data_IF_679135565944
#
_entry.id   IF_679135565944
#
_cell.length_a   1.000
_cell.length_b   1.000
_cell.length_c   1.000
_cell.angle_alpha   90.00
_cell.angle_beta   90.00
_cell.angle_gamma   90.00
#
_symmetry.space_group_name_H-M   'P 1'
#
loop_
_entity.id
_entity.type
_entity.pdbx_description
1 polymer ?
#
# COMPACT_ATOMS: atom_id res chain seq x y z
N UNK A 1 -12.19 -6.46 4.35
CA UNK A 1 -11.72 -6.14 5.70
C UNK A 1 -11.38 -7.30 6.74
N UNK A 2 -10.14 -8.04 7.25
CA UNK A 2 -9.66 -9.11 7.78
C UNK A 2 -10.68 -9.87 7.51
N UNK A 3 -11.56 -10.12 8.70
CA UNK A 3 -12.51 -10.59 9.33
C UNK A 3 -13.84 -11.34 7.98
N UNK A 4 -14.34 -9.97 7.34
CA UNK A 4 -14.66 -10.43 6.11
C UNK A 4 -14.27 -11.51 5.02
N UNK A 5 -12.80 -10.97 4.91
CA UNK A 5 -12.17 -12.10 4.07
C UNK A 5 -12.02 -13.22 4.87
N UNK A 6 -11.57 -13.51 6.14
CA UNK A 6 -11.92 -14.87 6.83
C UNK A 6 -12.97 -15.73 6.38
N UNK A 7 -14.20 -14.81 6.14
CA UNK A 7 -15.66 -15.67 6.47
C UNK A 7 -15.95 -15.99 5.36
N UNK A 8 -15.40 -14.81 4.07
CA UNK A 8 -15.77 -15.41 2.09
C UNK A 8 -14.57 -16.10 2.44
N UNK A 9 -13.78 -16.76 2.65
CA UNK A 9 -13.01 -17.58 2.67
C UNK A 9 -11.71 -17.22 1.47
N UNK A 10 -11.75 -15.82 1.27
CA UNK A 10 -11.02 -15.02 0.50
C UNK A 10 -9.45 -14.89 0.62
N UNK A 11 -8.95 -15.54 1.94
CA UNK A 11 -7.31 -15.01 2.49
C UNK A 11 -6.48 -16.18 1.63
N UNK A 12 -6.79 -17.30 1.51
CA UNK A 12 -6.44 -18.78 0.73
C UNK A 12 -6.32 -18.15 -0.79
N UNK A 13 -7.68 -18.08 -1.21
CA UNK A 13 -8.15 -17.77 -2.80
C UNK A 13 -7.03 -16.73 -3.05
N UNK A 14 -6.71 -15.48 -2.47
CA UNK A 14 -5.75 -13.95 -2.52
C UNK A 14 -4.46 -15.00 -2.52
N UNK A 15 -3.90 -15.40 -1.16
CA UNK A 15 -2.66 -16.33 -0.86
C UNK A 15 -2.06 -16.59 -2.40
N UNK A 16 -3.01 -18.00 -2.94
CA UNK A 16 -3.19 -18.83 -4.09
C UNK A 16 -2.64 -17.96 -5.43
N UNK A 17 -3.48 -17.22 -5.24
CA UNK A 17 -3.47 -16.39 -6.55
C UNK A 17 -1.96 -15.12 -7.02
N UNK A 18 -1.65 -14.73 -5.58
CA UNK A 18 -0.84 -13.57 -6.05
C UNK A 18 0.56 -14.30 -6.08
N UNK A 19 0.83 -16.07 -5.13
CA UNK A 19 1.49 -16.52 -5.56
C UNK A 19 1.80 -17.25 -6.90
N UNK A 20 0.65 -17.65 -8.00
CA UNK A 20 0.39 -17.53 -8.79
C UNK A 20 1.36 -16.61 -10.09
N UNK A 21 0.95 -15.16 -9.49
CA UNK A 21 1.28 -14.05 -10.35
C UNK A 21 2.63 -14.39 -9.76
N UNK A 22 3.27 -14.31 -8.98
CA UNK A 22 4.27 -14.56 -8.29
C UNK A 22 4.71 -12.53 -7.56
N UNK A 23 3.37 -12.19 -7.06
CA UNK A 23 3.68 -10.64 -6.71
C UNK A 23 3.90 -10.49 -5.04
N UNK A 24 4.14 -9.72 -4.89
CA UNK A 24 4.02 -9.39 -3.51
C UNK A 24 2.30 -9.11 -3.17
N UNK A 25 2.05 -9.02 -2.06
CA UNK A 25 0.74 -8.20 -1.90
C UNK A 25 0.73 -7.86 -0.51
N UNK A 26 0.03 -7.34 0.05
CA UNK A 26 -0.59 -6.81 1.73
C UNK A 26 -1.90 -6.78 1.95
N UNK A 27 -2.13 -7.37 2.83
CA UNK A 27 -3.37 -7.56 3.71
C UNK A 27 -3.43 -6.05 4.87
N UNK A 28 -4.54 -5.61 4.93
CA UNK A 28 -5.05 -4.32 5.98
C UNK A 28 -5.75 -5.17 6.67
N UNK A 29 -4.90 -5.25 8.05
CA UNK A 29 -5.66 -5.80 8.92
C UNK A 29 -6.49 -4.80 9.99
N UNK A 30 -7.91 -5.14 10.46
CA UNK A 30 -9.17 -4.54 10.93
C UNK A 30 -8.35 -3.51 12.26
N UNK A 31 -7.38 -3.99 12.71
CA UNK A 31 -6.57 -3.30 13.76
C UNK A 31 -6.03 -1.48 13.28
N UNK A 32 -6.07 -1.84 12.44
CA UNK A 32 -5.97 -0.35 11.69
C UNK A 32 -6.79 0.98 11.82
N UNK A 33 -7.67 0.46 12.88
CA UNK A 33 -8.27 1.88 13.42
C UNK A 33 -9.97 1.39 12.86
N UNK A 34 -10.35 0.69 12.14
CA UNK A 34 -11.71 0.72 10.95
C UNK A 34 -12.47 -0.25 12.21
N UNK A 35 -12.33 -1.14 12.90
CA UNK A 35 -13.00 -1.82 13.98
C UNK A 35 -13.67 -0.96 14.57
N UNK A 36 -15.05 -1.84 15.09
CA UNK A 36 -15.59 -0.71 15.78
C UNK A 36 -15.31 -1.20 17.26
N UNK A 37 -15.96 0.07 17.49
CA UNK A 37 -15.43 0.27 18.93
C UNK A 37 -17.02 0.58 20.13
N UNK A 38 -16.54 0.34 21.21
CA UNK A 38 -17.89 0.43 22.42
C UNK A 38 -19.20 1.50 21.81
N UNK A 39 -19.40 2.26 21.42
CA UNK A 39 -20.02 3.21 20.29
C UNK A 39 -20.69 2.16 18.77
N UNK A 40 -19.98 1.57 18.93
CA UNK A 40 -20.10 1.15 17.19
C UNK A 40 -19.66 2.04 16.03
N UNK A 41 -19.07 3.01 16.52
CA UNK A 41 -17.99 3.69 15.69
C UNK A 41 -16.33 3.46 15.41
N UNK A 42 -15.86 3.51 14.13
CA UNK A 42 -14.52 2.98 14.45
C UNK A 42 -13.63 3.52 15.85
N UNK A 43 -13.31 2.78 16.16
CA UNK A 43 -12.19 2.94 17.16
C UNK A 43 -11.15 3.80 16.70
N UNK A 44 -10.61 4.24 16.03
CA UNK A 44 -9.88 5.43 15.45
C UNK A 44 -11.32 6.68 15.50
N UNK A 45 -10.88 7.81 16.38
CA UNK A 45 -11.92 8.93 16.66
C UNK A 45 -11.87 9.00 15.46
N UNK A 46 -11.11 9.54 14.29
CA UNK A 46 -10.89 10.34 13.67
C UNK A 46 -11.91 9.51 12.10
N UNK A 47 -11.97 8.08 11.88
CA UNK A 47 -12.50 7.17 10.91
C UNK A 47 -14.31 7.66 11.56
N UNK A 48 -14.93 8.84 11.23
CA UNK A 48 -16.69 9.13 11.02
C UNK A 48 -16.84 10.11 9.82
N UNK A 49 -16.56 10.34 8.69
CA UNK A 49 -16.65 10.81 7.54
C UNK A 49 -16.73 12.22 7.36
N UNK A 50 -17.02 13.07 6.76
CA UNK A 50 -16.65 14.56 6.74
C UNK A 50 -16.46 15.35 8.31
N UNK A 51 -17.54 15.06 9.04
CA UNK A 51 -17.40 15.27 10.31
C UNK A 51 -15.95 15.17 11.15
N UNK A 52 -15.33 14.29 11.16
CA UNK A 52 -14.16 14.11 11.66
C UNK A 52 -13.05 14.01 10.46
N UNK A 53 -12.70 14.47 9.17
CA UNK A 53 -12.18 14.65 8.23
C UNK A 53 -10.84 15.32 8.42
N UNK A 54 -10.71 16.02 9.57
CA UNK A 54 -9.40 16.99 9.77
C UNK A 54 -8.72 15.99 10.69
N UNK A 55 -9.18 14.92 11.06
CA UNK A 55 -8.15 13.69 11.89
C UNK A 55 -7.73 12.88 11.22
N UNK A 56 -8.55 12.80 9.72
CA UNK A 56 -8.24 11.73 9.15
C UNK A 56 -6.44 11.89 8.28
N UNK A 57 -6.19 12.88 8.53
CA UNK A 57 -4.59 14.01 7.75
C UNK A 57 -3.67 13.05 8.98
N UNK A 58 -2.84 12.34 8.46
CA UNK A 58 -2.13 11.72 9.57
C UNK A 58 -2.10 10.48 10.29
N UNK A 59 -3.04 9.33 10.45
CA UNK A 59 -3.04 8.68 11.33
C UNK A 59 -3.28 8.17 12.78
N UNK A 60 -3.40 9.77 13.04
CA UNK A 60 -4.09 10.18 14.41
C UNK A 60 -5.29 9.15 14.84
N UNK A 61 -5.15 8.83 16.46
CA UNK A 61 -6.12 8.35 16.69
C UNK A 61 -6.56 7.35 17.25
N UNK A 62 -5.54 6.24 16.90
CA UNK A 62 -5.40 4.43 17.52
C UNK A 62 -5.21 4.52 19.11
N UNK A 63 -6.29 4.01 19.43
CA UNK A 63 -5.41 3.79 21.12
C UNK A 63 -4.30 2.88 21.59
N UNK A 64 -3.62 3.22 22.72
CA UNK A 64 -2.55 2.76 22.62
C UNK A 64 -2.17 1.29 22.67
N UNK A 65 -3.73 0.51 23.23
CA UNK A 65 -3.38 -1.02 23.23
C UNK A 65 -3.78 -1.34 21.64
N UNK A 66 -3.86 -0.98 20.76
CA UNK A 66 -3.89 -1.15 19.35
C UNK A 66 -3.06 -2.03 18.23
N UNK A 67 -2.00 -1.08 18.83
CA UNK A 67 -0.88 -1.42 18.91
C UNK A 67 -0.12 -2.96 18.89
N UNK A 68 -0.88 -3.45 20.56
CA UNK A 68 -0.30 -4.55 20.30
C UNK A 68 -1.49 -5.59 20.08
N UNK A 69 -2.62 -4.89 20.20
CA UNK A 69 -3.57 -5.87 19.09
C UNK A 69 -3.52 -5.92 17.81
N UNK A 70 -2.85 -5.17 17.18
CA UNK A 70 -2.44 -5.36 15.90
C UNK A 70 -1.06 -6.46 15.75
N UNK A 71 -0.31 -7.17 16.68
CA UNK A 71 0.17 -7.68 16.86
C UNK A 71 -0.32 -9.44 17.14
N UNK A 72 -1.09 -9.32 17.64
CA UNK A 72 -2.13 -10.19 18.45
C UNK A 72 -2.86 -10.97 16.98
N UNK A 73 -3.71 -9.90 16.35
CA UNK A 73 -4.08 -9.51 14.90
C UNK A 73 -3.29 -10.57 13.91
N UNK A 74 -2.14 -9.88 13.77
CA UNK A 74 -0.95 -10.44 12.55
C UNK A 74 -0.29 -11.89 13.15
N UNK A 75 0.01 -11.64 14.13
CA UNK A 75 0.21 -13.92 14.55
C UNK A 75 -0.58 -14.34 14.73
N UNK A 76 -2.32 -13.96 14.84
CA UNK A 76 -3.70 -14.80 14.05
C UNK A 76 -3.40 -15.36 12.69
N UNK A 77 -3.55 -14.54 12.13
CA UNK A 77 -3.09 -13.95 10.66
C UNK A 77 -2.19 -15.33 10.04
N UNK A 78 -1.14 -14.82 10.53
CA UNK A 78 0.25 -15.23 10.13
C UNK A 78 0.39 -17.00 10.62
N UNK A 79 -0.22 -17.29 11.51
CA UNK A 79 -0.06 -18.64 12.07
C UNK A 79 -1.23 -19.60 11.43
N UNK A 80 -2.64 -19.25 11.37
CA UNK A 80 -3.44 -20.15 10.67
C UNK A 80 -3.54 -19.62 9.46
N UNK A 81 -3.22 -18.71 8.16
CA UNK A 81 -3.65 -18.47 7.06
C UNK A 81 -2.22 -18.20 6.32
N UNK A 82 -1.23 -18.14 6.74
CA UNK A 82 0.34 -18.03 6.39
C UNK A 82 0.31 -16.80 5.88
N UNK A 83 -0.53 -15.54 6.57
CA UNK A 83 -0.27 -14.11 6.23
C UNK A 83 1.39 -13.57 6.50
N UNK A 84 1.66 -13.16 5.54
CA UNK A 84 3.37 -12.83 5.73
C UNK A 84 3.13 -10.86 5.79
N UNK A 85 2.58 -10.66 4.86
CA UNK A 85 3.29 -9.35 4.11
C UNK A 85 2.00 -7.95 4.39
N UNK A 86 1.95 -7.45 5.41
CA UNK A 86 0.90 -6.33 6.03
C UNK A 86 1.11 -5.20 5.43
N UNK A 87 -0.16 -4.34 5.34
CA UNK A 87 0.01 -2.34 5.10
C UNK A 87 -0.11 -2.00 6.71
N UNK A 88 0.46 -1.13 6.47
CA UNK A 88 0.99 0.18 8.07
C UNK A 88 0.89 1.44 7.71
N UNK A 89 0.11 1.85 8.53
CA UNK A 89 -0.25 3.29 8.36
C UNK A 89 0.06 4.40 9.72
N UNK A 90 0.59 3.26 10.93
CA UNK A 90 0.74 4.08 12.37
C UNK A 90 2.61 3.73 12.69
N UNK A 91 2.92 5.00 12.91
CA UNK A 91 4.83 4.57 13.97
C UNK A 91 4.38 3.58 14.60
N UNK A 92 3.57 3.38 15.69
CA UNK A 92 4.17 2.19 16.90
C UNK A 92 3.62 0.98 15.95
N UNK A 93 2.83 0.67 15.03
CA UNK A 93 2.63 -0.65 14.36
C UNK A 93 3.66 -0.90 13.27
N UNK A 94 4.55 0.15 12.93
CA UNK A 94 5.72 0.02 12.39
C UNK A 94 7.03 -0.66 13.17
N UNK A 95 6.87 0.08 14.00
CA UNK A 95 7.75 -0.19 15.57
C UNK A 95 7.87 -1.47 15.31
N UNK A 96 6.36 -2.01 16.35
CA UNK A 96 6.40 -3.70 16.70
C UNK A 96 6.62 -4.39 15.46
N UNK A 97 6.34 -4.33 14.22
CA UNK A 97 6.97 -4.97 12.91
C UNK A 97 7.92 -5.21 12.96
N UNK A 98 8.77 -3.90 13.48
CA UNK A 98 9.97 -4.53 13.19
C UNK A 98 11.10 -5.42 14.56
N UNK A 99 10.69 -5.23 15.67
CA UNK A 99 10.48 -5.93 16.96
C UNK A 99 10.36 -7.36 16.69
N UNK A 100 9.11 -7.61 16.22
CA UNK A 100 8.75 -9.19 16.15
C UNK A 100 9.63 -9.55 14.73
N UNK A 101 10.00 -9.00 14.10
CA UNK A 101 11.04 -9.36 13.08
C UNK A 101 12.58 -9.82 13.33
N UNK A 102 12.85 -8.45 14.38
CA UNK A 102 14.11 -8.68 15.26
C UNK A 102 13.95 -10.45 15.87
N UNK A 103 12.85 -10.33 16.55
CA UNK A 103 12.72 -11.39 17.47
C UNK A 103 12.63 -13.27 16.88
N UNK A 104 13.06 -13.07 15.37
CA UNK A 104 12.68 -14.22 14.70
C UNK A 104 11.49 -14.33 13.68
N UNK A 105 10.33 -13.99 13.74
CA UNK A 105 8.96 -13.77 13.38
C UNK A 105 9.39 -12.97 11.53
N UNK A 106 8.77 -14.37 11.20
CA UNK A 106 9.33 -14.04 9.07
C UNK A 106 7.99 -12.97 8.72
N UNK A 107 8.06 -11.85 9.28
CA UNK A 107 6.87 -10.98 8.83
C UNK A 107 7.60 -9.88 7.80
N UNK A 108 6.81 -9.50 7.02
CA UNK A 108 6.86 -8.69 6.24
C UNK A 108 5.79 -7.40 6.32
N UNK A 109 6.34 -6.36 6.01
CA UNK A 109 5.63 -4.84 5.87
C UNK A 109 5.81 -4.16 4.43
N UNK A 110 4.25 -3.17 4.20
CA UNK A 110 4.88 -2.06 3.44
C UNK A 110 3.97 -0.79 4.30
N UNK A 111 5.00 0.14 4.41
CA UNK A 111 3.99 1.84 4.80
C UNK A 111 3.16 2.11 3.82
N UNK A 112 2.16 2.79 4.05
CA UNK A 112 0.84 3.32 3.35
C UNK A 112 1.62 5.02 3.16
N UNK A 113 0.96 5.52 1.77
CA UNK A 113 0.96 6.92 1.87
C UNK A 113 0.59 7.60 2.84
N UNK A 114 -0.46 6.94 3.67
CA UNK A 114 -0.98 7.98 4.48
C UNK A 114 -0.18 7.99 5.98
N UNK A 115 0.96 7.48 5.70
CA UNK A 115 1.78 7.75 7.24
C UNK A 115 2.63 9.32 6.89
N UNK A 116 2.53 9.94 5.31
CA UNK A 116 2.64 11.11 5.36
C UNK A 116 4.39 11.64 5.22
N UNK A 117 5.40 10.48 4.56
CA UNK A 117 6.70 10.04 4.37
C UNK A 117 6.32 10.94 3.15
N UNK A 118 6.72 12.60 2.82
CA UNK A 118 6.75 13.80 2.00
C UNK A 118 8.10 14.00 1.42
N UNK A 119 9.16 14.01 2.17
CA UNK A 119 10.64 14.54 2.17
C UNK A 119 11.75 13.54 2.47
N UNK A 120 12.68 13.95 1.78
CA UNK A 120 14.40 13.34 2.38
C UNK A 120 14.72 12.37 3.77
N UNK A 121 14.06 13.75 4.63
CA UNK A 121 14.25 13.79 5.95
C UNK A 121 13.15 12.88 6.64
N UNK A 122 12.11 12.82 6.06
CA UNK A 122 11.35 11.67 6.70
C UNK A 122 11.47 9.51 5.76
N UNK A 123 12.12 9.98 4.81
CA UNK A 123 12.87 9.04 4.22
C UNK A 123 14.14 8.76 4.94
N UNK A 124 15.29 9.49 5.26
CA UNK A 124 16.09 9.37 6.25
C UNK A 124 15.51 8.28 7.70
N UNK A 125 14.34 8.98 8.25
CA UNK A 125 14.05 8.77 9.49
C UNK A 125 13.36 7.36 9.37
N UNK A 126 12.93 7.21 8.25
CA UNK A 126 12.23 5.41 8.29
C UNK A 126 12.66 4.49 7.73
N UNK A 127 14.09 4.86 6.93
CA UNK A 127 14.94 4.07 6.71
C UNK A 127 16.35 3.86 7.46
N UNK A 128 16.44 4.63 8.78
CA UNK A 128 17.54 4.89 9.83
C UNK A 128 16.64 3.94 10.90
N UNK A 129 15.48 4.00 10.83
CA UNK A 129 14.53 3.16 12.26
C UNK A 129 14.52 1.62 11.40
N UNK A 130 14.35 0.90 10.07
CA UNK A 130 14.53 0.37 9.34
C UNK A 130 16.00 -0.48 9.79
N UNK A 131 17.46 0.33 9.16
CA UNK A 131 18.49 0.01 9.38
C UNK A 131 18.94 -0.47 10.79
N UNK A 132 17.65 0.18 12.43
CA UNK A 132 18.55 -0.22 13.20
C UNK A 132 17.97 -1.78 13.90
N UNK A 133 16.46 -1.78 13.31
CA UNK A 133 16.32 -3.03 13.33
C UNK A 133 16.68 -4.39 12.82
N UNK A 134 16.98 -4.21 11.45
CA UNK A 134 17.69 -5.00 10.76
C UNK A 134 17.99 -6.39 11.42
N UNK A 135 18.19 -7.80 10.56
CA UNK A 135 19.07 -8.43 10.86
C UNK A 135 20.17 -8.52 10.47
N UNK A 136 21.36 -9.42 10.97
CA UNK A 136 22.49 -9.93 11.04
C UNK A 136 23.25 -9.97 9.51
N UNK A 137 21.74 -11.14 8.48
CA UNK A 137 21.90 -10.92 7.16
C UNK A 137 21.84 -9.48 6.36
N UNK A 138 21.49 -8.94 6.70
CA UNK A 138 20.97 -7.22 6.36
C UNK A 138 19.49 -7.03 5.95
N UNK A 139 18.99 -8.29 6.29
CA UNK A 139 17.58 -8.12 6.02
C UNK A 139 16.45 -6.89 6.48
N UNK A 140 14.91 -6.88 6.19
CA UNK A 140 14.44 -6.14 7.16
C UNK A 140 12.81 -6.70 6.83
N UNK A 141 11.78 -6.29 8.04
CA UNK A 141 10.40 -6.92 7.44
C UNK A 141 10.30 -5.64 6.70
N UNK A 142 10.50 -4.34 6.67
CA UNK A 142 9.88 -3.30 5.36
C UNK A 142 9.89 -3.86 4.40
N UNK A 143 9.45 -4.26 3.18
CA UNK A 143 9.75 -5.32 1.86
C UNK A 143 9.06 -3.33 0.86
N UNK A 144 7.91 -2.85 1.40
CA UNK A 144 7.55 -1.67 0.44
C UNK A 144 7.29 -0.33 1.10
N UNK A 145 8.20 0.76 0.71
CA UNK A 145 7.92 1.84 1.29
C UNK A 145 7.54 2.74 -0.05
N UNK A 146 5.97 3.23 0.83
CA UNK A 146 5.40 4.39 0.02
C UNK A 146 5.66 5.80 0.59
N UNK A 147 5.84 6.58 -0.55
CA UNK A 147 6.17 7.71 -0.57
C UNK A 147 4.98 8.54 -0.75
N UNK A 148 4.51 9.70 0.08
CA UNK A 148 2.95 10.69 -0.31
C UNK A 148 3.20 10.90 -1.70
N UNK A 149 1.80 11.07 -2.22
CA UNK A 149 1.30 11.62 -3.51
C UNK A 149 2.02 13.03 -3.63
N UNK A 150 2.57 13.62 -2.67
CA UNK A 150 3.26 14.64 -3.36
C UNK A 150 4.52 15.12 -3.56
N UNK A 151 5.03 14.18 -3.33
CA UNK A 151 7.00 13.79 -3.39
C UNK A 151 6.91 14.41 -4.92
N UNK A 152 8.09 14.28 -5.28
CA UNK A 152 8.59 14.57 -6.84
C UNK A 152 9.81 13.89 -7.46
N UNK A 153 10.29 14.11 -8.57
CA UNK A 153 11.33 12.71 -8.73
C UNK A 153 12.66 13.17 -8.00
N UNK A 154 13.00 14.10 -7.75
CA UNK A 154 14.58 14.81 -6.94
C UNK A 154 14.04 14.00 -5.56
N UNK A 155 12.94 14.30 -4.68
CA UNK A 155 12.53 13.36 -3.27
C UNK A 155 12.90 11.84 -3.51
N UNK A 156 12.34 11.46 -4.67
CA UNK A 156 12.56 9.90 -4.89
C UNK A 156 14.17 9.48 -4.81
N UNK A 157 14.61 10.16 -6.08
CA UNK A 157 16.25 10.42 -6.06
C UNK A 157 16.82 10.47 -4.79
N UNK A 158 16.47 11.20 -4.45
CA UNK A 158 17.42 11.22 -2.69
C UNK A 158 17.13 10.21 -2.28
N UNK A 159 15.34 9.48 -1.70
CA UNK A 159 15.28 8.39 -0.92
C UNK A 159 15.83 7.58 -1.34
N UNK A 160 16.24 6.95 -2.87
CA UNK A 160 17.03 5.97 -3.25
C UNK A 160 18.36 6.22 -2.97
N UNK A 161 19.06 7.50 -3.09
CA UNK A 161 20.52 7.45 -2.57
C UNK A 161 20.47 7.40 -0.82
N UNK A 162 19.51 7.84 0.31
CA UNK A 162 19.71 7.04 1.47
C UNK A 162 19.71 5.96 1.58
N UNK A 163 18.54 5.13 0.84
CA UNK A 163 18.43 4.02 0.77
C UNK A 163 19.19 2.95 0.68
N UNK A 164 19.94 3.23 -0.61
CA UNK A 164 21.28 2.70 -0.90
C UNK A 164 22.26 2.78 0.20
N UNK A 165 22.93 4.06 0.77
CA UNK A 165 23.51 4.29 1.69
C UNK A 165 23.85 3.10 3.19
N UNK A 166 22.24 2.99 3.39
CA UNK A 166 21.81 1.54 4.14
C UNK A 166 22.07 0.26 3.97
N UNK A 167 22.55 -0.17 2.58
CA UNK A 167 22.61 -1.25 1.78
C UNK A 167 20.68 -2.17 2.03
N UNK A 168 20.25 -1.29 1.55
CA UNK A 168 18.50 -1.52 1.04
C UNK A 168 18.08 -1.63 -0.48
N UNK A 169 18.60 -1.05 -1.13
CA UNK A 169 18.56 -0.89 -2.54
C UNK A 169 17.72 -2.00 -2.83
N UNK A 170 18.14 -3.49 -2.48
CA UNK A 170 17.51 -4.80 -2.97
C UNK A 170 16.55 -5.66 -1.98
N UNK A 171 16.61 -4.30 -1.14
CA UNK A 171 15.66 -4.96 0.18
C UNK A 171 14.56 -4.46 0.56
N UNK A 172 14.64 -3.27 0.40
CA UNK A 172 13.12 -2.12 0.53
C UNK A 172 12.84 -1.59 -0.90
N UNK A 173 12.10 -1.60 -1.47
CA UNK A 173 11.35 -1.38 -2.69
C UNK A 173 10.67 0.10 -2.47
N UNK A 174 11.15 1.13 -3.42
CA UNK A 174 10.26 2.71 -2.94
C UNK A 174 9.05 2.06 -4.10
N UNK A 175 8.00 2.53 -3.56
CA UNK A 175 6.53 2.61 -3.99
C UNK A 175 6.17 3.70 -4.56
N UNK A 176 5.97 4.27 -5.78
CA UNK A 176 5.81 5.48 -6.55
C UNK A 176 4.16 5.39 -7.15
N UNK A 177 3.24 6.27 -6.55
CA UNK A 177 1.79 6.60 -7.33
C UNK A 177 2.01 6.92 -8.48
N UNK A 178 1.33 6.54 -9.35
CA UNK A 178 1.60 7.30 -11.10
C UNK A 178 0.11 7.61 -11.50
N UNK A 179 -1.13 6.76 -11.01
CA UNK A 179 -2.31 7.18 -11.17
C UNK A 179 -3.17 6.83 -9.94
N UNK A 180 -4.27 7.75 -9.57
CA UNK A 180 -4.53 7.44 -8.09
C UNK A 180 -6.09 7.79 -8.35
N UNK A 181 -6.83 7.38 -7.15
CA UNK A 181 -8.43 7.39 -7.19
C UNK A 181 -9.09 8.33 -7.82
N UNK A 182 -10.07 8.73 -8.51
CA UNK A 182 -10.54 9.92 -9.22
C UNK A 182 -10.85 10.91 -7.67
N UNK A 183 -11.43 10.71 -6.83
CA UNK A 183 -11.72 10.97 -5.08
C UNK A 183 -11.19 10.96 -4.20
N UNK A 184 -11.36 12.02 -3.39
CA UNK A 184 -11.04 11.78 -2.03
C UNK A 184 -9.23 11.77 -1.90
N UNK A 185 -8.21 11.96 -2.32
CA UNK A 185 -7.01 11.39 -1.77
C UNK A 185 -6.75 12.69 -2.52
N UNK A 186 -6.80 13.31 -4.12
CA UNK A 186 -5.62 14.08 -4.59
C UNK A 186 -6.14 14.88 -5.29
N UNK A 187 -5.22 16.00 -6.08
CA UNK A 187 -6.36 16.42 -6.52
C UNK A 187 -6.02 15.96 -8.84
N UNK A 188 -6.85 16.14 -9.13
CA UNK A 188 -6.86 15.58 -10.61
C UNK A 188 -7.07 17.02 -11.51
N UNK A 189 -6.34 16.43 -12.78
CA UNK A 189 -5.66 15.19 -13.14
C UNK A 189 -4.52 14.44 -12.21
N UNK A 190 -4.48 13.51 -12.45
CA UNK A 190 -3.07 12.77 -11.51
C UNK A 190 -2.90 11.73 -12.50
N UNK A 191 -1.28 11.91 -13.14
CA UNK A 191 -0.79 11.28 -13.92
C UNK A 191 0.26 11.79 -14.42
N UNK A 192 1.48 10.14 -13.84
CA UNK A 192 2.76 10.24 -13.10
C UNK A 192 3.83 9.63 -14.01
N UNK A 193 3.01 9.18 -15.42
CA UNK A 193 3.54 8.14 -16.27
C UNK A 193 5.35 8.75 -16.76
N UNK A 194 4.89 10.03 -17.27
CA UNK A 194 6.49 10.60 -17.45
C UNK A 194 7.42 11.11 -16.60
N UNK A 195 6.88 10.86 -15.52
CA UNK A 195 7.66 11.18 -14.10
C UNK A 195 8.77 9.81 -13.94
N UNK A 196 7.24 8.74 -13.98
CA UNK A 196 8.28 7.47 -13.72
C UNK A 196 9.04 6.84 -14.95
N UNK A 197 8.75 7.54 -16.07
CA UNK A 197 9.98 7.49 -17.27
C UNK A 197 11.21 7.77 -16.92
N UNK A 198 11.04 8.97 -16.41
CA UNK A 198 12.74 9.75 -16.38
C UNK A 198 13.65 8.89 -15.11
N UNK A 199 12.70 8.45 -14.01
CA UNK A 199 12.83 7.88 -13.18
C UNK A 199 13.13 6.56 -13.02
N UNK A 200 12.74 5.94 -13.85
CA UNK A 200 12.96 4.30 -14.31
C UNK A 200 14.67 4.12 -15.23
N UNK A 201 15.17 5.07 -15.21
CA UNK A 201 16.63 5.23 -16.30
C UNK A 201 17.41 5.61 -14.61
N UNK A 202 16.81 6.45 -13.72
CA UNK A 202 17.92 6.58 -12.34
C UNK A 202 17.79 5.61 -11.10
N UNK A 203 16.82 5.39 -11.03
CA UNK A 203 16.07 4.82 -9.74
C UNK A 203 16.59 2.80 -9.83
N UNK A 204 16.84 2.24 -8.94
CA UNK A 204 16.56 1.11 -9.38
C UNK A 204 15.89 0.60 -8.24
N UNK A 205 14.86 -0.72 -8.24
CA UNK A 205 13.71 -1.21 -7.57
C UNK A 205 13.03 -0.44 -7.24
N UNK A 206 12.00 0.09 -8.29
CA UNK A 206 10.78 1.21 -7.75
C UNK A 206 9.82 0.57 -8.45
N UNK A 207 8.74 0.39 -7.60
CA UNK A 207 7.41 -0.19 -8.65
C UNK A 207 6.66 0.74 -8.81
N UNK A 208 6.04 1.01 -9.94
CA UNK A 208 4.82 1.96 -10.36
C UNK A 208 3.11 1.48 -9.55
N UNK A 209 2.78 2.54 -8.95
CA UNK A 209 1.52 2.13 -8.43
C UNK A 209 0.41 2.81 -9.61
N UNK A 210 -0.80 1.94 -9.26
CA UNK A 210 -1.71 2.78 -9.75
C UNK A 210 -3.33 2.03 -8.50
N UNK A 211 -3.93 3.51 -8.28
CA UNK A 211 -5.03 3.67 -7.48
C UNK A 211 -6.43 3.30 -8.40
N UNK A 212 -6.23 4.52 -9.41
CA UNK A 212 -7.38 5.05 -10.28
C UNK A 212 -6.98 4.37 -11.81
N UNK A 213 -7.79 4.52 -12.69
CA UNK A 213 -8.10 4.31 -14.11
C UNK A 213 -7.12 5.53 -14.86
N UNK A 214 -7.42 5.65 -16.06
CA UNK A 214 -6.85 6.34 -16.97
C UNK A 214 -7.61 7.63 -16.78
N UNK A 215 -7.21 8.81 -16.86
CA UNK A 215 -7.26 9.78 -16.47
C UNK A 215 -8.56 9.96 -17.85
N UNK A 216 -8.63 10.15 -18.92
CA UNK A 216 -9.57 10.04 -19.81
C UNK A 216 -10.97 8.98 -19.98
N UNK A 217 -10.59 7.77 -19.44
CA UNK A 217 -11.48 7.12 -18.82
C UNK A 217 -12.16 6.98 -17.30
N UNK A 218 -11.69 7.63 -15.88
CA UNK A 218 -12.04 7.68 -14.81
C UNK A 218 -13.05 8.74 -15.05
N UNK A 219 -12.89 10.34 -15.88
CA UNK A 219 -13.49 11.54 -15.47
C UNK A 219 -14.78 11.63 -16.71
N UNK A 220 -14.71 10.43 -17.14
CA UNK A 220 -16.22 10.19 -17.85
C UNK A 220 -17.45 8.84 -16.87
N UNK A 221 -16.57 8.40 -15.68
CA UNK A 221 -17.46 7.52 -15.18
C UNK A 221 -18.39 8.37 -14.14
N UNK A 222 -20.04 7.48 -14.26
CA UNK A 222 -20.70 8.05 -13.09
C UNK A 222 -20.38 8.03 -12.16
N UNK A 223 -19.74 6.84 -11.70
CA UNK A 223 -19.41 6.39 -10.22
C UNK A 223 -17.58 6.14 -10.30
N UNK A 224 -17.05 7.45 -10.56
CA UNK A 224 -15.29 7.45 -10.95
C UNK A 224 -14.80 6.13 -9.23
N UNK A 225 -13.70 5.62 -9.74
CA UNK A 225 -12.60 5.49 -8.34
C UNK A 225 -12.73 6.76 -7.03
N UNK A 226 -12.97 6.14 -6.11
CA UNK A 226 -13.05 6.73 -4.86
C UNK A 226 -12.34 5.82 -3.45
N UNK A 227 -11.40 6.52 -2.79
CA UNK A 227 -10.61 5.83 -2.01
C UNK A 227 -11.69 6.07 -0.97
N UNK A 228 -12.47 6.33 -0.74
CA UNK A 228 -13.39 5.81 0.70
C UNK A 228 -14.32 4.68 0.14
N UNK A 229 -13.83 4.50 -0.76
CA UNK A 229 -14.76 2.73 -0.87
C UNK A 229 -13.97 1.93 -0.29
N UNK A 230 -12.47 1.96 0.33
CA UNK A 230 -11.89 0.94 0.35
C UNK A 230 -12.13 0.96 2.01
N UNK A 231 -12.66 1.43 2.68
CA UNK A 231 -13.51 1.73 4.06
C UNK A 231 -14.98 1.81 4.19
N UNK A 232 -15.29 0.65 3.25
CA UNK A 232 -16.93 0.62 3.09
C UNK A 232 -17.42 -1.06 3.51
N UNK A 233 -18.24 -1.29 3.74
CA UNK A 233 -18.84 -2.55 4.21
C UNK A 233 -18.78 -3.02 2.89
N UNK A 234 -18.85 -4.65 2.66
CA UNK A 234 -19.05 -5.16 0.89
C UNK A 234 -20.19 -5.49 1.07
N UNK A 235 -21.26 -5.77 2.08
CA UNK A 235 -22.67 -5.49 2.43
C UNK A 235 -23.48 -4.46 2.02
N UNK A 236 -22.70 -3.46 2.40
CA UNK A 236 -23.49 -1.69 2.11
C UNK A 236 -23.38 -1.10 0.65
N UNK A 237 -21.75 -1.49 -0.04
CA UNK A 237 -21.66 -1.62 -1.04
C UNK A 237 -22.42 -2.51 -2.02
N UNK A 238 -23.06 -3.59 -1.73
CA UNK A 238 -24.16 -4.13 -2.38
C UNK A 238 -25.32 -3.76 -2.17
N UNK A 239 -25.80 -2.77 -1.34
CA UNK A 239 -26.87 -2.53 -0.68
C UNK A 239 -27.02 -1.29 -1.33
N UNK A 240 -26.58 -0.55 -1.56
CA UNK A 240 -25.87 0.97 -2.35
C UNK A 240 -26.58 0.51 -4.05
N UNK A 241 -25.81 -0.24 -4.37
CA UNK A 241 -25.77 -0.75 -5.83
C UNK A 241 -24.48 -0.17 -6.27
N UNK A 242 -23.68 -0.19 -5.58
CA UNK A 242 -22.22 0.30 -6.26
C UNK A 242 -21.26 -0.92 -6.73
N UNK A 243 -21.92 -2.38 -6.61
CA UNK A 243 -20.88 -3.14 -6.95
C UNK A 243 -20.06 -3.51 -8.05
N UNK A 244 -21.23 -3.30 -9.05
CA UNK A 244 -20.75 -3.48 -10.86
C UNK A 244 -20.07 -1.87 -10.52
N UNK A 245 -20.14 -1.05 -10.51
CA UNK A 245 -18.96 0.20 -10.55
C UNK A 245 -17.78 -0.01 -10.16
N UNK A 246 -17.69 -0.83 -8.64
CA UNK A 246 -16.48 -1.00 -8.32
C UNK A 246 -15.53 -1.88 -9.21
N UNK A 247 -16.60 -2.77 -9.60
CA UNK A 247 -15.60 -4.07 -10.47
C UNK A 247 -15.06 -3.48 -11.52
N UNK A 248 -16.43 -1.93 -12.32
CA UNK A 248 -15.53 -1.35 -13.31
C UNK A 248 -14.05 -0.71 -13.23
N UNK A 249 -14.50 -0.07 -11.63
CA UNK A 249 -13.01 0.58 -11.41
C UNK A 249 -11.99 -0.05 -11.00
N UNK A 250 -12.00 -1.26 -10.68
CA UNK A 250 -11.12 -2.21 -11.06
C UNK A 250 -10.01 -2.88 -12.19
N UNK A 251 -11.27 -2.99 -13.04
CA UNK A 251 -10.81 -3.11 -14.22
C UNK A 251 -9.78 -1.64 -15.27
N UNK A 252 -10.62 -0.61 -15.16
CA UNK A 252 -10.20 0.55 -15.30
C UNK A 252 -8.50 0.74 -14.79
N UNK A 253 -8.36 0.52 -13.33
CA UNK A 253 -7.29 0.29 -13.17
C UNK A 253 -6.29 -0.55 -13.73
N UNK A 254 -6.42 -1.94 -13.73
CA UNK A 254 -5.55 -2.52 -14.62
C UNK A 254 -5.07 -2.45 -15.90
N UNK A 255 -6.12 -1.29 -16.88
CA UNK A 255 -6.03 -1.01 -18.30
C UNK A 255 -5.04 0.35 -17.79
N UNK A 256 -5.44 1.05 -17.01
CA UNK A 256 -3.88 2.45 -16.36
C UNK A 256 -2.14 1.32 -16.14
N UNK A 257 -2.42 0.04 -15.46
CA UNK A 257 -1.63 -0.67 -15.04
C UNK A 257 -0.95 -0.70 -16.84
N UNK A 258 -1.31 -1.05 -17.68
CA UNK A 258 -0.80 -1.75 -19.17
C UNK A 258 -0.70 -0.70 -19.85
N UNK A 259 -1.60 0.25 -19.65
CA UNK A 259 -0.86 1.68 -20.46
C UNK A 259 0.65 2.00 -19.97
N UNK A 260 0.80 2.02 -18.42
CA UNK A 260 1.72 2.28 -18.04
C UNK A 260 2.99 1.41 -18.52
N UNK A 261 3.00 0.12 -18.38
CA UNK A 261 3.98 -0.96 -19.19
C UNK A 261 4.28 -0.90 -20.77
N UNK A 262 3.05 -0.57 -21.19
CA UNK A 262 3.52 -0.25 -22.61
C UNK A 262 4.31 1.23 -22.51
N UNK A 263 4.01 2.45 -22.16
CA UNK A 263 4.72 3.52 -22.13
C UNK A 263 6.47 3.11 -21.69
N UNK A 264 6.28 2.27 -21.01
CA UNK A 264 7.93 1.73 -20.32
C UNK A 264 8.58 1.26 -20.95
N UNK A 265 7.60 0.40 -21.95
CA UNK A 265 8.50 -0.53 -22.84
C UNK A 265 9.05 0.75 -24.29
N UNK A 266 8.28 0.90 -24.81
CA UNK A 266 8.22 2.09 -25.74
C UNK A 266 9.56 3.29 -25.50
N UNK A 267 9.78 3.52 -24.28
CA UNK A 267 10.92 3.81 -23.45
C UNK A 267 12.32 3.48 -23.06
N UNK A 268 11.95 2.54 -23.57
CA UNK A 268 13.07 1.64 -23.82
C UNK A 268 13.18 0.68 -22.57
N UNK A 269 12.58 0.80 -21.37
CA UNK A 269 12.65 0.72 -19.83
C UNK A 269 11.97 -0.45 -19.60
N UNK A 270 12.75 -1.60 -19.02
CA UNK A 270 12.48 -2.95 -18.24
C UNK A 270 11.38 -2.82 -17.37
N UNK A 271 11.02 -3.67 -17.01
CA UNK A 271 9.90 -3.94 -15.76
C UNK A 271 9.60 -5.30 -15.28
N UNK A 272 9.28 -5.68 -14.00
CA UNK A 272 9.11 -6.87 -13.79
C UNK A 272 7.22 -7.52 -14.06
N UNK A 273 7.35 -8.19 -14.89
CA UNK A 273 5.70 -8.57 -15.18
C UNK A 273 5.57 -9.79 -14.12
N UNK A 274 4.30 -10.36 -13.95
CA UNK A 274 3.95 -11.27 -13.53
C UNK A 274 4.38 -12.60 -13.85
N UNK A 275 6.52 -12.94 -13.59
CA UNK A 275 6.50 -13.84 -14.27
C UNK A 275 6.70 -15.55 -13.68
N UNK A 276 5.33 -15.81 -13.34
CA UNK A 276 5.00 -16.72 -13.07
C UNK A 276 3.69 -17.44 -13.79
N UNK A 277 3.24 -15.99 -14.59
CA UNK A 277 2.03 -16.47 -15.17
C UNK A 277 2.45 -15.91 -16.53
N UNK A 278 3.60 -15.41 -17.13
CA UNK A 278 4.01 -15.87 -18.56
C UNK A 278 5.35 -16.69 -18.60
N UNK A 279 5.38 -17.25 -19.76
CA UNK A 279 6.88 -17.70 -20.02
C UNK A 279 7.93 -16.86 -20.39
N UNK A 280 8.57 -16.15 -19.23
CA UNK A 280 10.02 -15.73 -20.65
C UNK A 280 10.57 -16.82 -21.29
N UNK A 281 10.26 -16.62 -22.77
CA UNK A 281 10.84 -17.29 -24.12
C UNK A 281 12.15 -16.14 -24.00
#
# INVERSE_FOLDING_TARGET
KMKEQEDDGDLLAMTAAMQIIGASFVETLDTKGTAPGPDGLPVNIHLGGPDTIAGYFGGVGQPNDYALKWVDEFLYYYTNYGVKQVLNVNPGTVLLGYFIYKLGINNEFKISVFMGNDNPYSSLWTLLTAKLFAREDGTSPLIGYNLSNAVNNETLELSAYIRKEFDFEDVIRLEHHITETWKSIVRQPYDRRDELIDLGRKVKNISAKHEGGDIEVEKTRDYPSDILDYFRDKQEIIEAGHWDALKLNHRDRYDAVNTTAKLLTENGLSFIAARKLHRLT
#
